data_IF_395960641643
#
_entry.id   IF_395960641643
#
_cell.length_a   1.000
_cell.length_b   1.000
_cell.length_c   1.000
_cell.angle_alpha   90.00
_cell.angle_beta   90.00
_cell.angle_gamma   90.00
#
_symmetry.space_group_name_H-M   'P 1'
#
loop_
_entity.id
_entity.type
_entity.pdbx_description
1 polymer ?
#
# COMPACT_ATOMS: atom_id res chain seq x y z
N UNK A 1 29.90 2.18 16.97
CA UNK A 1 28.62 2.29 16.09
C UNK A 1 29.08 1.31 14.96
N UNK A 2 29.31 0.46 14.19
CA UNK A 2 29.10 0.19 12.95
C UNK A 2 28.26 1.00 11.48
N UNK A 3 29.12 1.67 10.83
CA UNK A 3 29.26 1.78 9.71
C UNK A 3 27.93 0.91 9.03
N UNK A 4 26.85 0.51 9.11
CA UNK A 4 26.16 0.10 7.74
C UNK A 4 26.13 0.27 6.36
N UNK A 5 27.52 -0.35 5.78
CA UNK A 5 27.39 -0.68 4.82
C UNK A 5 26.37 -0.11 3.44
N UNK A 6 26.28 0.60 2.66
CA UNK A 6 26.05 1.06 1.88
C UNK A 6 26.38 0.76 0.56
N UNK A 7 26.00 -0.81 0.29
CA UNK A 7 26.74 -1.71 -1.11
C UNK A 7 26.22 -2.01 -1.97
N UNK A 8 24.74 -2.37 -1.95
CA UNK A 8 23.81 -2.92 -2.21
C UNK A 8 23.79 -1.56 -3.58
N UNK A 9 23.87 -2.44 -4.85
CA UNK A 9 24.08 -1.64 -6.24
C UNK A 9 22.35 -1.61 -6.79
N UNK A 10 21.69 -0.69 -6.66
CA UNK A 10 20.58 -0.80 -7.65
C UNK A 10 20.77 0.60 -8.69
N UNK A 11 19.81 -0.02 -9.70
CA UNK A 11 19.60 0.95 -10.92
C UNK A 11 18.31 1.96 -10.52
N UNK A 12 19.17 2.74 -11.17
CA UNK A 12 17.53 3.84 -11.78
C UNK A 12 17.39 3.87 -12.87
N UNK A 13 16.67 4.15 -13.78
CA UNK A 13 16.10 4.04 -15.25
C UNK A 13 15.39 5.11 -14.99
N UNK A 14 15.73 6.09 -16.11
CA UNK A 14 15.02 7.39 -16.31
C UNK A 14 14.17 7.22 -17.74
N UNK A 15 12.96 7.21 -17.99
CA UNK A 15 12.40 7.44 -19.30
C UNK A 15 11.99 8.59 -19.13
N UNK A 16 12.46 9.30 -20.88
CA UNK A 16 12.51 10.79 -20.80
C UNK A 16 11.94 10.80 -22.61
N UNK A 17 11.02 11.72 -22.45
CA UNK A 17 10.55 12.40 -23.90
C UNK A 17 11.40 13.16 -24.88
N UNK A 18 10.95 12.52 -25.61
CA UNK A 18 12.28 12.92 -26.96
C UNK A 18 12.14 14.93 -26.44
N UNK A 19 11.23 15.64 -26.53
CA UNK A 19 11.62 17.03 -26.23
C UNK A 19 11.97 17.49 -25.01
N UNK A 20 11.43 16.93 -24.08
CA UNK A 20 11.91 17.14 -22.52
C UNK A 20 13.57 16.66 -22.21
N UNK A 21 14.38 15.26 -23.10
CA UNK A 21 15.67 15.48 -23.25
C UNK A 21 16.64 16.85 -23.21
N UNK A 22 15.98 17.22 -25.04
CA UNK A 22 16.45 18.54 -25.43
C UNK A 22 16.70 19.63 -24.59
N UNK A 23 15.42 19.76 -24.22
CA UNK A 23 14.84 20.97 -22.84
C UNK A 23 15.79 20.81 -21.47
N UNK A 24 16.12 19.91 -21.42
CA UNK A 24 17.46 19.55 -20.07
C UNK A 24 18.56 19.84 -21.12
N UNK A 25 19.26 18.84 -21.81
CA UNK A 25 20.23 19.93 -21.93
C UNK A 25 20.67 21.40 -22.35
N UNK A 26 19.87 22.36 -22.76
CA UNK A 26 19.68 23.72 -22.65
C UNK A 26 19.63 24.11 -21.26
N UNK A 27 18.73 23.86 -20.58
CA UNK A 27 18.25 24.36 -19.62
C UNK A 27 19.19 24.12 -18.48
N UNK A 28 20.06 22.79 -18.18
CA UNK A 28 20.84 22.52 -16.67
C UNK A 28 22.08 22.33 -17.38
N UNK A 29 22.88 22.22 -18.31
CA UNK A 29 24.11 21.74 -18.69
C UNK A 29 24.05 20.27 -18.62
N UNK A 30 23.39 19.62 -17.64
CA UNK A 30 23.69 17.83 -17.22
C UNK A 30 23.36 17.25 -18.32
N UNK A 31 24.28 16.43 -19.03
CA UNK A 31 24.56 15.77 -20.05
C UNK A 31 24.13 14.38 -19.02
N UNK A 32 22.75 13.75 -19.44
CA UNK A 32 22.18 12.22 -19.15
C UNK A 32 23.05 11.67 -20.45
N UNK A 33 23.76 10.18 -19.99
CA UNK A 33 24.09 9.72 -21.15
C UNK A 33 23.15 8.83 -21.05
N UNK A 34 22.12 9.12 -22.41
CA UNK A 34 20.88 8.01 -22.35
C UNK A 34 20.74 7.67 -24.37
N UNK A 35 20.39 6.88 -23.82
CA UNK A 35 20.18 6.05 -25.64
C UNK A 35 18.74 6.73 -25.48
N UNK A 36 18.97 6.64 -27.10
CA UNK A 36 17.30 6.72 -27.88
C UNK A 36 16.68 5.19 -27.91
N UNK A 37 15.85 4.84 -27.37
CA UNK A 37 14.88 4.05 -28.01
C UNK A 37 13.92 4.13 -28.74
N UNK A 38 13.62 2.96 -29.46
CA UNK A 38 12.41 3.25 -30.35
C UNK A 38 10.75 4.03 -29.65
N UNK A 39 10.41 4.70 -30.08
CA UNK A 39 8.89 5.38 -29.81
C UNK A 39 9.23 6.73 -29.53
N UNK A 40 10.56 7.17 -30.02
CA UNK A 40 11.24 8.65 -29.50
C UNK A 40 11.14 9.15 -27.95
N UNK A 41 12.04 7.68 -27.24
CA UNK A 41 12.29 7.88 -26.05
C UNK A 41 13.64 8.09 -25.77
N UNK A 42 14.07 8.75 -25.00
CA UNK A 42 15.43 8.31 -24.47
C UNK A 42 15.33 7.35 -22.89
N UNK A 43 15.98 6.62 -22.80
CA UNK A 43 16.36 6.25 -21.64
C UNK A 43 17.99 5.48 -20.76
N UNK A 44 18.13 6.97 -19.94
CA UNK A 44 18.71 6.84 -19.06
C UNK A 44 19.17 5.77 -17.85
N UNK A 45 20.29 5.78 -17.45
CA UNK A 45 20.75 4.56 -15.97
C UNK A 45 21.34 5.23 -15.86
N UNK A 46 21.51 5.11 -14.32
CA UNK A 46 22.74 5.76 -12.93
C UNK A 46 22.58 4.58 -12.15
N UNK A 47 23.40 4.09 -11.54
CA UNK A 47 23.62 3.02 -10.38
C UNK A 47 23.76 4.17 -9.01
N UNK A 48 23.06 3.60 -7.81
CA UNK A 48 22.86 4.20 -6.68
C UNK A 48 23.15 3.08 -5.64
N UNK A 49 23.96 3.65 -4.27
CA UNK A 49 24.33 2.16 -3.30
C UNK A 49 23.27 3.02 -2.26
N UNK A 50 23.40 1.59 -2.24
CA UNK A 50 22.16 1.75 -0.47
C UNK A 50 22.38 0.12 0.08
N UNK A 51 21.81 0.15 1.73
CA UNK A 51 21.56 -1.23 2.13
C UNK A 51 20.25 -1.73 2.44
N UNK A 52 19.23 -1.20 1.59
CA UNK A 52 17.95 -1.86 1.15
C UNK A 52 17.27 -0.67 -0.14
N UNK A 53 16.23 -1.28 -0.39
CA UNK A 53 15.82 -0.73 -1.65
C UNK A 53 15.07 0.64 -1.11
N UNK A 54 14.08 0.31 0.37
CA UNK A 54 13.53 1.71 0.34
C UNK A 54 14.77 3.22 0.56
N UNK A 55 16.06 2.90 1.23
CA UNK A 55 16.68 3.93 1.52
C UNK A 55 17.30 4.28 -0.27
N UNK A 56 17.60 3.37 -1.32
CA UNK A 56 17.80 3.91 -2.82
C UNK A 56 16.54 4.42 -3.21
N UNK A 57 15.76 4.04 -3.04
CA UNK A 57 14.49 4.91 -3.63
C UNK A 57 14.33 6.65 -2.97
N UNK A 58 14.55 6.75 -1.55
CA UNK A 58 14.57 7.86 -0.59
C UNK A 58 15.65 8.75 -1.63
N UNK A 59 17.19 8.03 -1.85
CA UNK A 59 18.09 8.80 -3.03
C UNK A 59 17.75 9.30 -4.08
N UNK A 60 17.43 8.23 -4.20
CA UNK A 60 16.76 8.37 -5.89
C UNK A 60 16.09 9.82 -5.91
N UNK A 61 14.92 9.70 -5.26
CA UNK A 61 14.06 10.84 -5.39
C UNK A 61 14.58 12.10 -4.93
N UNK A 62 15.46 12.23 -4.02
CA UNK A 62 16.26 13.75 -3.76
C UNK A 62 16.99 13.57 -4.88
N UNK A 63 17.71 12.41 -5.64
CA UNK A 63 18.61 13.06 -6.41
C UNK A 63 17.53 13.14 -7.62
N UNK A 64 16.54 13.34 -8.13
CA UNK A 64 15.88 13.60 -8.98
C UNK A 64 15.27 14.65 -9.05
N UNK A 65 15.06 15.18 -7.50
CA UNK A 65 14.50 16.46 -7.35
C UNK A 65 16.15 17.69 -7.87
N UNK A 66 16.88 17.23 -7.30
CA UNK A 66 18.14 17.81 -7.18
C UNK A 66 18.71 18.46 -8.40
N UNK A 67 18.58 17.31 -9.48
CA UNK A 67 19.04 17.51 -10.11
C UNK A 67 18.19 18.18 -11.75
N UNK A 68 17.08 17.65 -11.74
CA UNK A 68 15.92 17.90 -12.34
C UNK A 68 14.67 19.14 -12.14
N UNK A 69 14.55 19.34 -11.33
CA UNK A 69 13.97 20.00 -10.88
C UNK A 69 12.13 20.29 -11.36
N UNK A 70 12.15 18.82 -11.42
CA UNK A 70 10.60 18.48 -12.43
C UNK A 70 10.69 19.02 -13.99
N UNK A 71 11.80 19.28 -14.50
CA UNK A 71 12.16 20.03 -15.99
C UNK A 71 11.74 18.50 -17.26
N UNK A 72 11.70 16.99 -16.63
CA UNK A 72 11.49 16.13 -17.10
C UNK A 72 10.35 15.43 -16.91
N UNK A 73 9.26 16.64 -16.38
CA UNK A 73 8.48 15.61 -15.85
C UNK A 73 8.58 15.32 -14.23
N UNK A 74 7.17 14.29 -13.70
CA UNK A 74 6.96 13.97 -12.59
C UNK A 74 7.96 12.68 -12.56
N UNK A 75 7.81 12.86 -11.33
CA UNK A 75 9.35 11.42 -10.87
C UNK A 75 8.45 9.78 -11.34
N UNK A 76 7.02 9.85 -11.07
CA UNK A 76 6.54 8.67 -10.96
C UNK A 76 6.35 8.26 -11.99
N UNK A 77 6.16 9.23 -13.49
CA UNK A 77 5.79 8.88 -14.48
C UNK A 77 7.14 8.81 -15.64
N UNK A 78 8.62 8.96 -14.99
CA UNK A 78 9.80 8.80 -16.05
C UNK A 78 10.68 8.33 -14.86
N UNK A 79 11.04 7.95 -13.30
CA UNK A 79 11.75 7.23 -13.09
C UNK A 79 11.42 6.04 -12.01
N UNK A 80 11.84 4.68 -12.60
CA UNK A 80 11.89 3.61 -11.93
C UNK A 80 13.42 3.12 -11.32
N UNK A 81 12.86 2.16 -10.44
CA UNK A 81 14.24 1.78 -9.64
C UNK A 81 14.41 0.50 -10.00
N UNK A 82 15.28 -0.52 -10.28
CA UNK A 82 14.78 -1.59 -10.38
C UNK A 82 14.91 -2.71 -8.81
N UNK A 83 14.62 -4.00 -8.31
CA UNK A 83 15.14 -4.55 -7.78
C UNK A 83 15.42 -5.71 -7.51
N UNK A 84 16.89 -5.75 -8.01
CA UNK A 84 17.88 -6.83 -8.17
C UNK A 84 18.12 -7.76 -7.42
N UNK A 85 17.70 -7.30 -5.52
CA UNK A 85 17.78 -8.50 -4.54
C UNK A 85 16.44 -9.48 -3.99
N UNK A 86 15.32 -8.84 -4.86
CA UNK A 86 13.94 -9.47 -4.55
C UNK A 86 13.30 -8.73 -3.34
N UNK A 87 13.65 -7.79 -3.23
CA UNK A 87 13.21 -7.51 -1.63
C UNK A 87 11.77 -6.56 -1.92
N UNK A 88 11.13 -6.55 -2.73
CA UNK A 88 9.45 -6.32 -2.86
C UNK A 88 9.05 -7.62 -3.51
N UNK A 89 8.04 -7.82 -2.20
CA UNK A 89 7.72 -9.04 -2.00
C UNK A 89 6.19 -9.73 -1.72
N UNK A 90 5.00 -9.69 -2.78
CA UNK A 90 3.89 -9.87 -2.06
C UNK A 90 3.13 -10.57 -0.95
N UNK A 91 3.01 -9.85 0.19
CA UNK A 91 2.14 -10.45 1.06
C UNK A 91 1.34 -9.50 1.77
N UNK A 92 0.34 -10.59 3.13
CA UNK A 92 -0.99 -10.04 3.52
C UNK A 92 -0.64 -7.98 4.08
N UNK A 93 0.30 -8.11 4.29
CA UNK A 93 0.62 -6.64 4.68
C UNK A 93 1.26 -5.58 3.57
N UNK A 94 1.23 -6.15 2.52
CA UNK A 94 2.12 -5.28 1.72
C UNK A 94 1.34 -4.32 1.35
N UNK A 95 2.26 -2.67 1.25
CA UNK A 95 1.65 -1.99 1.27
C UNK A 95 2.29 -1.10 -0.18
N UNK A 96 1.31 -0.65 -0.53
CA UNK A 96 1.59 0.18 -2.11
C UNK A 96 2.16 1.34 -2.11
N UNK A 97 2.13 2.23 -1.15
CA UNK A 97 2.29 3.60 -0.64
C UNK A 97 3.67 3.37 0.25
N UNK A 98 4.79 2.39 0.64
CA UNK A 98 5.56 2.48 1.25
C UNK A 98 6.71 2.85 0.24
N UNK A 99 7.69 3.30 1.17
CA UNK A 99 8.90 4.03 -0.37
C UNK A 99 9.64 2.39 -1.26
N UNK A 100 10.01 1.24 -0.30
CA UNK A 100 10.27 0.34 -1.16
C UNK A 100 9.91 -0.29 -2.11
N UNK A 101 8.18 0.25 -2.20
CA UNK A 101 6.86 -0.37 -3.00
C UNK A 101 6.86 0.75 -4.71
N UNK A 102 7.35 1.89 -4.32
CA UNK A 102 7.52 2.78 -5.15
C UNK A 102 8.46 2.65 -6.54
N UNK A 103 7.83 3.48 -7.71
CA UNK A 103 8.66 3.59 -8.48
C UNK A 103 9.57 2.25 -9.04
N UNK A 104 8.48 0.86 -9.21
CA UNK A 104 8.66 0.01 -9.51
C UNK A 104 9.30 0.03 -11.41
N UNK A 105 10.13 -0.78 -11.61
CA UNK A 105 10.72 -0.87 -13.07
C UNK A 105 9.62 -2.06 -13.56
N UNK A 106 9.45 -2.58 -14.65
CA UNK A 106 7.98 -3.04 -15.16
C UNK A 106 8.31 -4.73 -15.13
N UNK A 107 9.41 -5.17 -14.69
CA UNK A 107 9.72 -6.44 -14.43
C UNK A 107 9.23 -6.91 -13.17
N UNK A 108 9.45 -5.93 -11.96
CA UNK A 108 8.90 -6.24 -10.62
C UNK A 108 7.45 -5.78 -10.53
N UNK A 109 6.57 -4.96 -11.39
CA UNK A 109 5.42 -4.90 -11.44
C UNK A 109 4.73 -6.10 -12.17
N UNK A 110 5.48 -6.82 -13.01
CA UNK A 110 4.64 -7.93 -13.81
C UNK A 110 4.73 -8.93 -12.80
N UNK A 111 5.82 -9.39 -12.05
CA UNK A 111 6.21 -10.45 -10.82
C UNK A 111 5.25 -10.19 -9.60
N UNK A 112 5.16 -8.92 -9.54
CA UNK A 112 4.33 -8.95 -7.98
C UNK A 112 2.49 -8.70 -8.52
N UNK A 113 2.25 -8.30 -9.42
CA UNK A 113 0.57 -8.59 -10.11
C UNK A 113 0.88 -10.39 -10.08
N UNK A 114 1.64 -11.11 -10.76
CA UNK A 114 1.31 -12.29 -11.01
C UNK A 114 0.91 -13.04 -9.26
N UNK A 115 2.12 -12.75 -8.62
CA UNK A 115 2.14 -13.38 -7.39
C UNK A 115 0.71 -12.89 -6.82
N UNK A 116 0.48 -11.49 -6.65
CA UNK A 116 -0.78 -11.29 -6.05
C UNK A 116 -2.21 -11.84 -5.98
N UNK A 117 -1.77 -12.91 -7.44
CA UNK A 117 -3.40 -13.91 -7.89
C UNK A 117 -4.93 -12.83 -7.72
N UNK A 118 -4.30 -11.47 -8.40
CA UNK A 118 -5.71 -10.22 -9.08
C UNK A 118 -6.13 -9.93 -7.75
N UNK A 119 -5.08 -9.69 -6.74
CA UNK A 119 -4.97 -8.37 -5.37
C UNK A 119 -4.77 -7.01 -6.10
N UNK A 120 -3.89 -7.24 -6.58
CA UNK A 120 -3.21 -6.03 -6.88
C UNK A 120 -3.41 -5.83 -9.01
N UNK A 121 -3.19 -4.26 -9.12
CA UNK A 121 -3.41 -3.82 -10.68
C UNK A 121 -2.10 -2.82 -10.44
N UNK A 122 -1.82 -2.32 -11.67
CA UNK A 122 -1.03 -1.26 -11.98
C UNK A 122 -2.28 -0.12 -11.83
N UNK A 123 -1.39 1.00 -11.02
CA UNK A 123 -2.09 2.29 -10.70
C UNK A 123 -1.84 3.37 -11.41
N UNK A 124 -2.74 3.27 -12.75
CA UNK A 124 -2.72 4.25 -14.05
C UNK A 124 -3.59 5.38 -13.77
N UNK A 125 -3.72 5.55 -12.44
CA UNK A 125 -5.07 6.84 -11.87
C UNK A 125 -3.95 7.97 -11.86
N UNK A 126 -4.29 8.94 -12.89
CA UNK A 126 -3.85 10.81 -12.52
C UNK A 126 -3.34 11.32 -11.11
N UNK A 127 -2.52 10.93 -10.52
CA UNK A 127 -2.24 11.95 -9.11
C UNK A 127 -1.81 13.20 -9.43
N UNK A 128 -1.99 13.93 -8.13
CA UNK A 128 -1.93 15.11 -8.04
C UNK A 128 -0.53 15.26 -7.47
N UNK A 129 0.11 16.75 -7.71
CA UNK A 129 1.60 17.29 -7.54
C UNK A 129 2.02 16.47 -6.03
N UNK A 130 1.18 16.64 -5.06
CA UNK A 130 1.25 16.27 -3.51
C UNK A 130 0.88 14.57 -3.16
N UNK A 131 0.20 14.52 -4.04
CA UNK A 131 -0.44 12.76 -3.36
C UNK A 131 -0.70 12.46 -5.18
N UNK A 132 0.86 11.80 -5.82
CA UNK A 132 1.24 11.07 -6.86
C UNK A 132 1.22 9.59 -6.72
N UNK A 133 0.36 9.09 -8.07
CA UNK A 133 -0.09 7.63 -7.98
C UNK A 133 1.22 6.78 -7.43
N UNK A 134 0.96 5.18 -7.16
CA UNK A 134 2.29 4.73 -6.73
C UNK A 134 2.26 4.03 -8.02
N UNK A 135 2.89 2.72 -7.80
CA UNK A 135 3.63 1.52 -9.20
C UNK A 135 2.52 0.79 -9.06
N UNK A 136 1.86 0.59 -8.26
CA UNK A 136 0.44 -0.40 -8.03
C UNK A 136 -0.89 0.13 -6.91
N UNK A 137 -1.57 -0.93 -7.41
CA UNK A 137 -3.28 -0.61 -6.38
C UNK A 137 -3.77 -2.10 -6.10
N UNK A 138 -4.27 -1.70 -5.05
CA UNK A 138 -5.17 -2.79 -4.75
C UNK A 138 -6.41 -2.73 -5.58
N UNK A 139 -7.04 -3.70 -6.27
CA UNK A 139 -8.26 -4.10 -7.07
C UNK A 139 -9.53 -3.85 -6.18
N UNK A 140 -9.16 -4.45 -4.41
CA UNK A 140 -10.25 -4.71 -3.67
C UNK A 140 -9.74 -3.62 -2.34
N UNK A 141 -10.04 -3.30 -1.57
CA UNK A 141 -10.15 -2.82 -0.43
C UNK A 141 -9.93 -3.54 0.64
N UNK A 142 -8.42 -3.89 1.26
CA UNK A 142 -8.61 -4.94 2.48
C UNK A 142 -9.50 -4.64 3.82
N UNK A 143 -9.99 -5.76 3.68
CA UNK A 143 -11.31 -5.89 4.79
C UNK A 143 -10.18 -6.66 6.16
N UNK A 144 -9.78 -5.62 6.76
CA UNK A 144 -9.39 -6.26 8.25
C UNK A 144 -10.53 -6.84 9.06
N UNK A 145 -10.08 -7.72 8.90
CA UNK A 145 -11.28 -9.03 9.99
C UNK A 145 -11.06 -8.61 11.26
N UNK A 146 -11.97 -8.84 12.05
CA UNK A 146 -11.90 -8.83 13.58
C UNK A 146 -11.57 -9.82 13.96
N UNK A 147 -10.54 -9.96 15.36
CA UNK A 147 -9.93 -11.40 15.86
C UNK A 147 -11.10 -11.65 17.10
N UNK A 148 -11.41 -12.88 17.29
CA UNK A 148 -12.02 -13.26 18.34
C UNK A 148 -11.27 -13.08 19.71
N UNK A 149 -11.29 -12.33 20.59
CA UNK A 149 -11.28 -12.72 21.73
C UNK A 149 -11.70 -14.01 22.93
N UNK A 150 -13.00 -14.27 22.81
CA UNK A 150 -13.71 -14.92 23.25
C UNK A 150 -14.99 -15.17 22.81
N UNK A 151 -15.85 -16.35 23.00
CA UNK A 151 -16.76 -16.44 22.35
C UNK A 151 -18.11 -14.65 22.66
N UNK A 152 -18.87 -14.58 21.47
CA UNK A 152 -19.29 -13.40 21.15
C UNK A 152 -18.37 -12.32 21.48
N UNK A 153 -17.14 -12.07 21.61
CA UNK A 153 -16.48 -10.76 21.99
C UNK A 153 -14.87 -10.67 20.70
N UNK A 154 -15.40 -10.19 19.95
CA UNK A 154 -15.09 -9.63 18.87
C UNK A 154 -13.67 -8.27 19.10
N UNK A 155 -13.03 -8.44 18.78
CA UNK A 155 -11.83 -7.36 18.59
C UNK A 155 -11.49 -6.59 17.16
N UNK A 156 -11.48 -5.48 16.55
CA UNK A 156 -11.19 -4.71 15.76
C UNK A 156 -9.65 -4.56 15.26
N UNK A 157 -9.47 -4.76 13.97
CA UNK A 157 -7.79 -4.62 14.27
C UNK A 157 -7.31 -3.47 14.78
N UNK A 158 -8.21 -2.13 15.05
CA UNK A 158 -8.35 -0.69 15.85
C UNK A 158 -8.12 -0.95 17.42
N UNK A 159 -8.19 -1.88 17.95
CA UNK A 159 -8.35 -2.45 19.36
C UNK A 159 -9.69 -2.26 19.55
N UNK A 160 -10.76 -1.41 19.18
CA UNK A 160 -11.98 -1.68 19.31
C UNK A 160 -12.70 -2.74 20.22
N UNK A 161 -13.18 -3.13 21.05
CA UNK A 161 -13.73 -4.72 21.28
C UNK A 161 -15.23 -4.45 20.73
N UNK A 162 -16.31 -5.56 20.46
CA UNK A 162 -17.46 -5.68 20.00
C UNK A 162 -18.05 -6.92 20.85
N UNK A 163 -18.99 -6.48 21.30
CA UNK A 163 -20.13 -7.78 21.99
C UNK A 163 -21.24 -8.01 20.64
N UNK A 164 -21.19 -9.39 20.48
CA UNK A 164 -22.09 -10.09 19.18
C UNK A 164 -23.09 -10.59 20.06
N UNK A 165 -24.39 -10.05 19.69
CA UNK A 165 -25.64 -10.04 20.84
C UNK A 165 -26.41 -10.94 19.21
N UNK A 166 -27.33 -11.68 19.56
CA UNK A 166 -27.82 -12.32 18.86
C UNK A 166 -29.61 -11.80 19.46
N UNK A 167 -29.91 -11.14 18.35
CA UNK A 167 -31.59 -10.88 18.62
C UNK A 167 -32.42 -11.98 18.25
N UNK A 168 -33.43 -11.81 18.44
CA UNK A 168 -33.96 -13.27 18.58
C UNK A 168 -35.33 -13.12 17.23
N UNK A 169 -35.69 -13.83 16.99
CA UNK A 169 -36.24 -14.11 15.25
C UNK A 169 -37.34 -13.33 14.92
N UNK A 170 -37.33 -12.75 13.58
CA UNK A 170 -38.11 -11.49 13.19
C UNK A 170 -39.92 -12.73 12.16
N UNK A 171 -40.64 -12.13 12.66
CA UNK A 171 -41.36 -12.64 12.03
C UNK A 171 -41.71 -11.92 11.05
N UNK A 172 -42.13 -11.94 9.59
CA UNK A 172 -42.18 -11.25 8.51
C UNK A 172 -43.45 -10.29 8.42
N UNK A 173 -43.69 -9.71 7.63
CA UNK A 173 -45.32 -8.95 7.17
C UNK A 173 -46.05 -9.86 7.09
N UNK A 174 -45.97 -10.69 6.55
CA UNK A 174 -46.67 -12.03 5.67
C UNK A 174 -46.93 -13.40 7.06
N UNK A 175 -46.22 -13.14 8.13
CA UNK A 175 -46.03 -13.40 9.22
C UNK A 175 -44.92 -15.26 9.07
N UNK A 176 -44.91 -15.16 7.99
CA UNK A 176 -43.39 -16.33 8.46
C UNK A 176 -42.50 -15.94 9.08
N UNK A 177 -41.93 -16.88 9.81
CA UNK A 177 -40.99 -16.58 10.82
C UNK A 177 -39.71 -16.68 10.20
N UNK A 178 -38.90 -15.43 9.68
CA UNK A 178 -37.38 -15.94 9.35
C UNK A 178 -36.66 -16.21 10.10
N UNK A 179 -36.25 -18.00 9.94
CA UNK A 179 -35.41 -18.47 11.29
C UNK A 179 -33.69 -17.91 10.94
N UNK A 180 -33.61 -16.47 10.60
CA UNK A 180 -32.00 -16.11 10.56
C UNK A 180 -31.99 -15.28 11.45
N UNK A 181 -31.36 -15.56 12.65
CA UNK A 181 -30.68 -15.09 13.91
C UNK A 181 -30.22 -13.59 13.49
N UNK A 182 -30.98 -12.20 13.85
CA UNK A 182 -29.98 -11.15 13.63
C UNK A 182 -29.19 -11.00 14.56
N UNK A 183 -27.87 -11.00 14.27
CA UNK A 183 -26.61 -10.07 14.79
C UNK A 183 -26.19 -9.09 14.73
N UNK A 184 -25.77 -8.45 15.95
CA UNK A 184 -26.20 -7.08 16.29
C UNK A 184 -23.98 -7.16 17.02
N UNK A 185 -23.54 -6.38 16.38
CA UNK A 185 -22.22 -6.07 17.41
C UNK A 185 -22.52 -4.94 18.16
N UNK A 186 -22.09 -4.69 19.34
CA UNK A 186 -22.27 -3.39 20.35
C UNK A 186 -20.55 -2.85 20.46
N UNK A 187 -20.23 -1.70 20.69
CA UNK A 187 -19.38 -1.36 20.76
C UNK A 187 -19.47 -1.26 21.92
N UNK A 188 -18.00 -1.83 22.74
CA UNK A 188 -17.56 -1.73 24.12
C UNK A 188 -16.73 -0.48 24.66
N UNK A 189 -16.58 0.20 25.80
CA UNK A 189 -16.11 0.79 25.89
C UNK A 189 -14.42 0.68 26.26
N UNK A 190 -14.25 -0.86 26.82
CA UNK A 190 -13.31 -1.46 27.14
C UNK A 190 -12.18 -1.68 26.67
N UNK A 191 -10.54 -1.84 26.57
CA UNK A 191 -9.67 -1.75 26.11
C UNK A 191 -9.67 -3.30 25.96
N UNK A 192 -9.66 -4.33 27.36
CA UNK A 192 -8.97 -5.09 27.52
C UNK A 192 -9.84 -6.26 27.65
N UNK A 193 -9.87 -7.27 27.62
CA UNK A 193 -10.77 -8.40 27.85
C UNK A 193 -11.71 -8.83 28.74
N UNK A 194 -10.81 -8.41 30.60
CA UNK A 194 -11.09 -8.77 31.47
C UNK A 194 -12.52 -7.89 31.77
N UNK A 195 -12.26 -6.17 31.20
CA UNK A 195 -12.88 -4.50 31.99
C UNK A 195 -14.38 -5.33 31.23
N UNK A 196 -14.04 -5.63 28.89
CA UNK A 196 -15.08 -5.95 28.27
C UNK A 196 -16.12 -6.87 29.55
N UNK A 197 -15.71 -7.79 29.97
CA UNK A 197 -16.36 -9.06 30.91
C UNK A 197 -17.36 -8.19 31.60
N UNK A 198 -16.80 -7.50 32.30
CA UNK A 198 -17.43 -6.85 33.40
C UNK A 198 -18.40 -5.52 32.77
N UNK A 199 -17.93 -5.39 31.87
CA UNK A 199 -18.78 -3.98 31.03
C UNK A 199 -20.36 -4.63 30.45
N UNK A 200 -19.57 -6.39 29.91
CA UNK A 200 -20.80 -7.39 29.50
C UNK A 200 -21.94 -7.31 30.86
N UNK A 201 -21.70 -7.41 31.76
CA UNK A 201 -22.19 -8.30 32.87
C UNK A 201 -23.13 -7.05 32.94
N UNK A 202 -22.48 -5.72 33.49
CA UNK A 202 -23.02 -4.06 33.69
C UNK A 202 -23.71 -4.08 33.05
N UNK A 203 -24.02 -3.77 31.25
CA UNK A 203 -24.90 -3.42 30.59
C UNK A 203 -25.86 -4.42 30.66
N UNK A 204 -25.78 -5.93 31.26
CA UNK A 204 -26.91 -6.40 31.08
C UNK A 204 -26.96 -7.37 29.46
N UNK A 205 -25.90 -7.07 29.28
CA UNK A 205 -25.78 -7.46 27.55
C UNK A 205 -26.07 -9.06 26.95
N UNK A 206 -25.70 -9.78 27.89
CA UNK A 206 -25.77 -11.17 28.47
C UNK A 206 -27.73 -11.59 28.19
N UNK A 207 -28.27 -10.88 28.99
CA UNK A 207 -30.06 -11.33 29.40
C UNK A 207 -30.83 -11.27 28.36
N UNK A 208 -30.13 -10.20 27.06
CA UNK A 208 -31.56 -10.17 26.26
C UNK A 208 -31.27 -11.29 25.05
N UNK A 209 -30.28 -12.13 25.07
CA UNK A 209 -29.59 -13.00 24.17
C UNK A 209 -30.54 -14.69 24.35
N UNK A 210 -31.19 -14.74 25.76
CA UNK A 210 -31.76 -15.73 25.87
C UNK A 210 -33.82 -15.69 26.19
N UNK A 211 -34.38 -14.76 25.37
CA UNK A 211 -35.15 -14.54 25.17
C UNK A 211 -35.94 -14.60 23.46
#
# INVERSE_FOLDING_TARGET
MMKLNDFLRYEISLTIDYEDYFRLIYETKYMLEARLIPGRQFVAKRSIYANCRRNAVHKAVQWYWKEFKGLIGPAHKVMHVNDPYGEVVYDEDFACNELGNKYLDEATIEGIIESSDGALARDDREGTEHHPPNSLRRIKRRRKQNVLLAPRILQSPGGTIYYRMTESSQISQEGKVIKRRKVRNVKLASKSLEKALREIDRRGLNKNAAA
#
